data_IF_151678999456
#
_entry.id   IF_151678999456
#
_cell.length_a   1.000
_cell.length_b   1.000
_cell.length_c   1.000
_cell.angle_alpha   90.00
_cell.angle_beta   90.00
_cell.angle_gamma   90.00
#
_symmetry.space_group_name_H-M   'P 1'
#
loop_
_entity.id
_entity.type
_entity.pdbx_description
1 polymer ?
#
# COMPACT_ATOMS: atom_id res chain seq x y z
N UNK A 1 9.15 13.12 -4.75
CA UNK A 1 8.76 12.34 -3.37
C UNK A 1 8.07 10.86 -4.04
N UNK A 2 8.95 10.10 -3.58
CA UNK A 2 8.63 8.65 -3.54
C UNK A 2 7.51 7.90 -2.59
N UNK A 3 7.50 8.33 -1.49
CA UNK A 3 6.49 8.42 -0.08
C UNK A 3 5.62 8.06 -0.34
N UNK A 4 5.05 9.51 -1.14
CA UNK A 4 3.73 9.65 -1.44
C UNK A 4 2.93 8.80 -2.25
N UNK A 5 3.71 8.63 -3.55
CA UNK A 5 2.96 7.85 -4.58
C UNK A 5 2.82 6.07 -4.00
N UNK A 6 3.75 5.89 -3.01
CA UNK A 6 3.90 4.71 -2.32
C UNK A 6 2.05 4.56 -1.23
N UNK A 7 1.83 5.57 -0.70
CA UNK A 7 0.96 5.89 -0.05
C UNK A 7 -0.35 5.89 -1.12
N UNK A 8 -0.25 6.30 -2.31
CA UNK A 8 -1.77 6.29 -3.13
C UNK A 8 -1.82 5.20 -3.49
N UNK A 9 -0.39 4.56 -3.82
CA UNK A 9 -0.85 3.00 -4.40
C UNK A 9 -1.16 2.05 -2.80
N UNK A 10 -1.70 2.46 -2.06
CA UNK A 10 -1.57 1.83 -0.96
C UNK A 10 -3.54 1.44 -1.25
N UNK A 11 -4.11 2.85 -1.38
CA UNK A 11 -5.52 2.88 -1.66
C UNK A 11 -5.93 2.03 -2.67
N UNK A 12 -4.83 2.76 -3.92
CA UNK A 12 -5.10 2.54 -5.45
C UNK A 12 -5.24 0.97 -5.56
N UNK A 13 -3.93 0.30 -5.35
CA UNK A 13 -3.90 -1.63 -5.46
C UNK A 13 -5.71 -2.41 -4.91
N UNK A 14 -6.20 -1.90 -3.82
CA UNK A 14 -6.98 -2.78 -3.75
C UNK A 14 -8.12 -2.40 -4.59
N UNK A 15 -8.58 -0.72 -4.68
CA UNK A 15 -9.57 -0.20 -5.89
C UNK A 15 -9.30 -0.55 -7.33
N UNK A 16 -8.25 -1.24 -7.96
CA UNK A 16 -7.52 -1.73 -8.71
C UNK A 16 -8.45 -3.57 -8.77
N UNK A 17 -8.10 -4.00 -7.48
CA UNK A 17 -8.27 -5.21 -7.23
C UNK A 17 -9.79 -5.83 -7.29
N UNK A 18 -10.62 -4.70 -6.91
CA UNK A 18 -12.04 -4.64 -6.55
C UNK A 18 -12.70 -3.95 -8.05
N UNK A 19 -12.39 -3.67 -8.65
CA UNK A 19 -12.68 -3.25 -9.93
C UNK A 19 -12.25 -4.72 -10.72
N UNK A 20 -11.21 -5.16 -10.58
CA UNK A 20 -10.81 -6.42 -11.77
C UNK A 20 -11.56 -7.57 -11.21
N UNK A 21 -12.06 -7.50 -10.02
CA UNK A 21 -13.08 -8.79 -9.66
C UNK A 21 -14.72 -8.41 -10.16
N UNK A 22 -15.02 -6.91 -10.40
CA UNK A 22 -16.04 -6.48 -10.48
C UNK A 22 -16.64 -6.94 -12.15
N UNK A 23 -15.08 -6.50 -13.09
CA UNK A 23 -15.07 -7.13 -14.14
C UNK A 23 -15.09 -8.26 -14.39
N UNK A 24 -14.55 -9.14 -13.82
CA UNK A 24 -14.80 -10.37 -13.62
C UNK A 24 -16.14 -11.22 -13.79
N UNK A 25 -16.51 -10.47 -12.74
CA UNK A 25 -18.24 -11.01 -12.61
C UNK A 25 -19.33 -10.59 -13.79
N UNK A 26 -18.57 -9.51 -14.32
CA UNK A 26 -20.04 -9.03 -15.10
C UNK A 26 -19.65 -9.40 -16.41
N UNK A 27 -18.33 -10.13 -16.57
CA UNK A 27 -18.08 -9.91 -18.05
C UNK A 27 -18.35 -11.58 -18.68
N UNK A 28 -17.71 -12.62 -17.69
CA UNK A 28 -17.95 -14.03 -17.71
C UNK A 28 -17.34 -14.85 -16.47
N UNK A 29 -18.67 -15.46 -15.76
CA UNK A 29 -18.09 -16.54 -14.79
C UNK A 29 -17.62 -18.13 -15.30
N UNK A 30 -16.15 -17.63 -15.65
CA UNK A 30 -16.20 -19.01 -16.11
C UNK A 30 -14.61 -19.42 -16.42
N UNK A 31 -14.16 -17.20 -17.12
CA UNK A 31 -12.71 -17.44 -17.55
C UNK A 31 -11.56 -16.83 -16.77
N UNK A 32 -11.29 -17.02 -15.75
CA UNK A 32 -10.27 -16.87 -14.75
C UNK A 32 -8.78 -16.05 -15.11
N UNK A 33 -9.24 -15.27 -16.29
CA UNK A 33 -7.69 -14.38 -16.95
C UNK A 33 -7.39 -13.51 -15.58
N UNK A 34 -8.34 -12.89 -15.33
CA UNK A 34 -7.80 -12.18 -14.03
C UNK A 34 -7.04 -12.77 -12.91
N UNK A 35 -7.40 -13.87 -12.91
CA UNK A 35 -5.99 -14.44 -11.76
C UNK A 35 -4.71 -13.96 -11.94
N UNK A 36 -4.05 -14.20 -13.04
CA UNK A 36 -2.49 -13.19 -13.16
C UNK A 36 -2.27 -11.75 -12.89
N UNK A 37 -3.06 -11.22 -13.29
CA UNK A 37 -3.36 -10.00 -13.10
C UNK A 37 -3.52 -9.67 -11.39
N UNK A 38 -4.50 -9.78 -10.67
CA UNK A 38 -4.90 -10.13 -9.63
C UNK A 38 -3.52 -10.47 -8.57
N UNK A 39 -3.09 -11.41 -8.97
CA UNK A 39 -1.63 -11.86 -8.29
C UNK A 39 -0.44 -10.80 -8.00
N UNK A 40 -0.39 -10.18 -9.48
CA UNK A 40 0.40 -9.32 -9.67
C UNK A 40 0.47 -8.07 -9.40
N UNK A 41 -0.77 -7.53 -8.94
CA UNK A 41 -1.22 -6.38 -8.29
C UNK A 41 -1.16 -6.75 -6.80
N UNK A 42 -1.70 -7.94 -6.12
CA UNK A 42 -1.45 -8.03 -5.06
C UNK A 42 -0.38 -8.27 -4.34
N UNK A 43 0.48 -9.00 -5.34
CA UNK A 43 2.20 -9.11 -4.94
C UNK A 43 2.79 -7.45 -4.63
N UNK A 44 2.40 -6.44 -5.63
CA UNK A 44 2.93 -5.34 -5.56
C UNK A 44 2.39 -4.95 -4.61
N UNK A 45 1.05 -4.79 -4.27
CA UNK A 45 0.32 -4.50 -2.88
C UNK A 45 0.87 -4.27 -2.01
N UNK A 46 0.92 -5.79 -1.48
CA UNK A 46 1.90 -6.26 -0.35
C UNK A 46 3.29 -5.58 -0.07
N UNK A 47 3.64 -5.35 -1.09
CA UNK A 47 5.24 -5.02 -1.40
C UNK A 47 4.96 -3.69 -0.86
N UNK A 48 4.47 -2.66 -1.41
CA UNK A 48 4.44 -1.10 -1.04
C UNK A 48 3.47 -1.06 -0.15
N UNK A 49 3.18 -1.94 1.06
CA UNK A 49 2.24 -2.05 2.41
C UNK A 49 3.75 -2.08 3.08
N UNK A 50 4.25 -3.07 3.14
CA UNK A 50 5.54 -2.77 3.88
C UNK A 50 6.38 -1.96 3.97
N UNK A 51 6.69 -1.43 3.04
CA UNK A 51 7.45 0.24 2.65
C UNK A 51 7.00 0.92 3.12
N UNK A 52 5.66 1.23 3.07
CA UNK A 52 4.64 2.47 3.97
C UNK A 52 4.93 2.29 5.30
N UNK A 53 4.56 1.28 5.77
CA UNK A 53 4.69 0.67 7.26
C UNK A 53 6.09 0.82 8.01
N UNK A 54 6.76 0.22 7.44
CA UNK A 54 8.47 0.88 7.91
C UNK A 54 8.58 1.84 7.45
N UNK A 55 8.74 2.74 6.87
CA UNK A 55 8.31 4.22 6.96
C UNK A 55 8.18 4.96 8.07
N UNK A 56 6.37 5.18 8.17
CA UNK A 56 5.91 5.17 9.57
C UNK A 56 6.47 5.07 10.13
N UNK A 57 6.93 3.44 10.50
CA UNK A 57 7.65 3.43 11.76
C UNK A 57 9.11 4.25 12.45
N UNK A 58 9.64 4.12 11.15
CA UNK A 58 11.46 5.03 10.96
C UNK A 58 10.52 6.33 11.38
N UNK A 59 9.71 6.83 10.66
CA UNK A 59 9.52 8.38 10.49
C UNK A 59 8.72 8.91 12.14
N UNK A 60 8.01 8.25 12.82
CA UNK A 60 7.37 8.15 13.58
C UNK A 60 8.61 8.05 14.94
N UNK A 61 9.55 6.85 14.90
CA UNK A 61 10.11 6.90 15.96
C UNK A 61 11.50 7.91 15.71
N UNK A 62 11.88 8.59 14.57
CA UNK A 62 12.89 9.80 14.29
C UNK A 62 11.97 10.90 15.52
N UNK A 63 10.81 11.39 14.92
CA UNK A 63 9.93 12.03 15.67
C UNK A 63 9.71 12.44 16.80
N UNK A 64 9.41 10.74 17.14
CA UNK A 64 9.11 10.82 19.19
C UNK A 64 10.74 10.81 19.65
N UNK A 65 11.88 10.56 19.01
CA UNK A 65 13.17 11.11 19.96
C UNK A 65 13.71 12.58 19.38
N UNK A 66 13.31 12.86 18.37
CA UNK A 66 13.35 14.53 18.17
C UNK A 66 12.78 15.12 19.78
N UNK A 67 11.43 14.81 19.66
CA UNK A 67 10.56 15.41 20.55
C UNK A 67 10.94 15.32 22.33
N UNK A 68 11.45 13.77 22.55
CA UNK A 68 12.19 13.87 23.79
C UNK A 68 13.27 14.47 24.27
N UNK A 69 14.03 14.73 23.03
CA UNK A 69 15.37 15.07 23.28
C UNK A 69 15.16 16.65 23.55
N UNK A 70 13.93 17.33 23.04
CA UNK A 70 13.59 18.83 23.18
C UNK A 70 12.59 19.09 24.02
N UNK A 71 12.50 18.21 25.12
CA UNK A 71 11.82 18.29 25.95
C UNK A 71 12.67 18.13 27.32
N UNK A 72 14.34 17.38 26.77
CA UNK A 72 15.21 17.37 27.95
C UNK A 72 16.11 18.42 27.88
N UNK A 73 15.93 19.56 26.80
CA UNK A 73 16.77 20.65 26.63
C UNK A 73 16.17 22.03 26.90
N UNK A 74 15.19 21.76 27.46
CA UNK A 74 14.06 22.94 28.14
C UNK A 74 13.91 22.85 29.44
#
# INVERSE_FOLDING_TARGET
MKTLRALKFLFVGPMVLLLLVAINWLTTPGDWWVQWAALGIGIAWVVSFFRVLTALIVAGGIAGFLAMLRQRSG
#
